data_IF_620891570029
#
_entry.id   IF_620891570029
#
_cell.length_a   1.000
_cell.length_b   1.000
_cell.length_c   1.000
_cell.angle_alpha   90.00
_cell.angle_beta   90.00
_cell.angle_gamma   90.00
#
_symmetry.space_group_name_H-M   'P 1'
#
loop_
_entity.id
_entity.type
_entity.pdbx_description
1 polymer ?
#
# COMPACT_ATOMS: atom_id res chain seq x y z
N UNK A 1 -14.11 42.61 -22.59
CA UNK A 1 -15.13 41.38 -22.05
C UNK A 1 -14.48 40.24 -22.29
N UNK A 2 -13.95 39.90 -20.95
CA UNK A 2 -13.22 38.56 -20.81
C UNK A 2 -13.83 37.76 -20.70
N UNK A 3 -13.70 36.64 -21.41
CA UNK A 3 -14.73 35.51 -21.34
C UNK A 3 -14.57 34.43 -20.09
N UNK A 4 -15.31 33.88 -19.40
CA UNK A 4 -15.61 32.85 -19.21
C UNK A 4 -14.77 31.76 -19.05
N UNK A 5 -13.32 31.46 -18.28
CA UNK A 5 -12.76 30.30 -17.93
C UNK A 5 -13.19 29.32 -16.95
N UNK A 6 -14.27 29.43 -16.83
CA UNK A 6 -14.55 27.94 -15.81
C UNK A 6 -14.77 26.79 -15.90
N UNK A 7 -14.20 26.17 -16.89
CA UNK A 7 -14.67 24.88 -17.93
C UNK A 7 -13.55 23.98 -18.26
N UNK A 8 -12.53 23.99 -17.14
CA UNK A 8 -11.14 23.06 -16.65
C UNK A 8 -11.12 22.13 -15.51
N UNK A 9 -12.50 22.72 -14.43
CA UNK A 9 -12.46 21.57 -13.43
C UNK A 9 -12.91 20.34 -13.90
N UNK A 10 -12.26 19.44 -14.54
CA UNK A 10 -11.89 17.87 -14.91
C UNK A 10 -13.21 17.68 -13.69
N UNK A 11 -14.41 17.16 -13.93
CA UNK A 11 -15.24 15.96 -12.77
C UNK A 11 -14.73 14.97 -12.30
N UNK A 12 -13.87 15.84 -10.58
CA UNK A 12 -13.44 14.83 -9.81
C UNK A 12 -14.59 14.08 -9.11
N UNK A 13 -15.35 12.84 -9.50
CA UNK A 13 -15.73 12.01 -8.95
C UNK A 13 -15.50 11.74 -7.83
N UNK A 14 -16.69 12.24 -6.26
CA UNK A 14 -16.01 11.94 -4.87
C UNK A 14 -15.34 10.43 -4.58
N UNK A 15 -14.61 10.42 -4.19
CA UNK A 15 -13.66 8.87 -4.34
C UNK A 15 -13.35 9.28 -2.06
N UNK A 16 -13.84 7.94 -1.83
CA UNK A 16 -12.64 7.62 -0.32
C UNK A 16 -11.57 8.12 -0.66
N UNK A 17 -10.68 8.82 0.32
CA UNK A 17 -8.98 8.89 0.04
C UNK A 17 -8.43 7.50 0.97
N UNK A 18 -8.70 7.29 1.93
CA UNK A 18 -8.35 6.35 2.65
C UNK A 18 -9.18 5.55 3.08
N UNK A 19 -8.63 4.24 2.90
CA UNK A 19 -9.30 3.01 3.60
C UNK A 19 -8.39 2.51 4.93
N UNK A 20 -9.20 2.43 6.53
CA UNK A 20 -8.58 2.18 7.44
C UNK A 20 -9.34 0.52 7.73
N UNK A 21 -8.00 -0.38 8.43
CA UNK A 21 -8.85 -1.67 9.09
C UNK A 21 -7.98 -1.43 10.62
N UNK A 22 -8.64 -1.83 10.83
CA UNK A 22 -8.83 -2.03 12.63
C UNK A 22 -8.34 -3.31 12.90
N UNK A 23 -7.83 -3.65 14.07
CA UNK A 23 -7.20 -5.07 14.56
C UNK A 23 -8.21 -6.03 14.67
N UNK A 24 -9.34 -5.91 14.99
CA UNK A 24 -11.13 -6.28 14.96
C UNK A 24 -11.37 -7.17 13.51
N UNK A 25 -10.85 -6.01 12.31
CA UNK A 25 -11.29 -6.10 11.37
C UNK A 25 -9.94 -7.22 10.43
N UNK A 26 -9.40 -7.32 11.13
CA UNK A 26 -8.43 -8.27 10.24
C UNK A 26 -8.55 -9.32 9.55
N UNK A 27 -9.65 -9.86 9.64
CA UNK A 27 -10.10 -10.97 8.80
C UNK A 27 -11.17 -10.56 7.51
N UNK A 28 -11.17 -9.23 7.55
CA UNK A 28 -11.45 -8.11 6.38
C UNK A 28 -10.38 -8.06 5.37
N UNK A 29 -9.10 -7.69 5.70
CA UNK A 29 -8.29 -7.27 4.93
C UNK A 29 -7.32 -8.60 4.43
N UNK A 30 -6.74 -7.86 3.50
CA UNK A 30 -5.94 -9.23 2.60
C UNK A 30 -4.58 -9.55 3.19
N UNK A 31 -4.18 -10.69 3.22
CA UNK A 31 -2.97 -11.20 4.95
C UNK A 31 -1.93 -10.59 4.66
N UNK A 32 -1.39 -9.35 3.60
CA UNK A 32 -0.33 -8.85 3.52
C UNK A 32 -0.40 -7.68 4.48
N UNK A 33 -1.35 -6.73 4.90
CA UNK A 33 -1.64 -6.10 5.77
C UNK A 33 -1.99 -6.83 7.10
N UNK A 34 -2.23 -7.76 7.25
CA UNK A 34 -2.47 -8.31 8.91
C UNK A 34 -1.05 -7.67 10.07
N UNK A 35 0.23 -8.09 8.92
CA UNK A 35 1.20 -7.37 9.93
C UNK A 35 1.51 -6.31 9.69
N UNK A 36 0.91 -5.39 9.21
CA UNK A 36 0.48 -3.89 9.70
C UNK A 36 -0.40 -3.98 11.11
N UNK A 37 -1.53 -4.98 10.93
CA UNK A 37 -2.74 -4.18 12.02
C UNK A 37 -2.21 -5.58 13.35
N UNK A 38 -0.90 -5.93 13.38
CA UNK A 38 -0.89 -7.07 14.34
C UNK A 38 0.67 -6.92 15.41
N UNK A 39 1.12 -5.77 14.54
CA UNK A 39 2.59 -5.31 15.68
C UNK A 39 2.26 -4.79 16.46
N UNK A 40 2.70 -5.43 17.89
CA UNK A 40 2.82 -4.63 19.39
C UNK A 40 2.91 -6.56 20.63
N UNK A 41 3.25 -7.15 20.17
CA UNK A 41 3.26 -8.46 21.29
C UNK A 41 5.18 -8.22 21.81
N UNK A 42 5.43 -7.29 22.18
CA UNK A 42 5.97 -6.92 23.41
C UNK A 42 5.17 -6.10 24.73
N UNK A 43 4.93 -6.25 25.36
CA UNK A 43 4.04 -5.80 26.62
C UNK A 43 4.97 -4.47 27.00
N UNK A 44 6.07 -4.14 26.86
CA UNK A 44 6.27 -2.68 28.11
C UNK A 44 6.82 -1.33 27.76
N UNK A 45 6.50 -1.06 26.28
CA UNK A 45 6.95 0.43 25.99
C UNK A 45 5.53 1.19 25.16
N UNK A 46 4.50 0.65 25.28
CA UNK A 46 3.38 1.30 24.59
C UNK A 46 3.43 2.72 25.78
N UNK A 47 3.15 2.87 26.77
CA UNK A 47 2.56 3.43 28.01
C UNK A 47 3.25 4.98 28.16
N UNK A 48 4.53 5.35 27.25
CA UNK A 48 4.62 6.91 27.02
C UNK A 48 5.34 7.64 25.66
N UNK A 49 4.17 8.21 25.17
CA UNK A 49 3.95 8.93 24.98
C UNK A 49 2.55 9.75 23.89
N UNK A 50 1.77 10.37 24.35
CA UNK A 50 0.75 11.26 24.00
C UNK A 50 1.85 12.69 23.67
N UNK A 51 1.09 12.81 21.59
CA UNK A 51 1.11 13.97 21.40
C UNK A 51 2.70 14.45 21.05
N UNK A 52 3.33 14.40 19.50
CA UNK A 52 2.91 15.20 18.49
C UNK A 52 3.24 14.30 17.01
N UNK A 53 4.02 13.74 16.68
CA UNK A 53 4.49 12.71 15.61
C UNK A 53 4.45 11.12 16.10
N UNK A 54 4.53 11.08 14.95
CA UNK A 54 4.70 9.41 15.33
C UNK A 54 3.64 8.04 15.50
N UNK A 55 3.04 7.65 14.35
CA UNK A 55 1.89 7.02 14.22
C UNK A 55 2.34 5.27 14.35
N UNK A 56 1.84 4.93 15.15
CA UNK A 56 1.83 3.55 16.12
C UNK A 56 0.41 2.94 15.13
N UNK A 57 1.07 1.90 14.51
CA UNK A 57 0.14 1.39 13.51
C UNK A 57 -0.54 0.10 14.15
N UNK A 58 -1.93 0.58 15.07
CA UNK A 58 -2.50 -0.38 15.60
C UNK A 58 -3.92 -0.60 14.54
N UNK A 59 -3.47 0.22 13.67
CA UNK A 59 -4.57 0.35 12.43
C UNK A 59 -3.65 -0.08 11.35
N UNK A 60 -4.26 -1.03 9.70
CA UNK A 60 -3.38 -0.70 8.41
C UNK A 60 -4.20 0.55 7.65
N UNK A 61 -3.53 1.59 7.31
CA UNK A 61 -4.19 2.75 6.78
C UNK A 61 -3.35 2.33 4.78
N UNK A 62 -4.58 2.97 3.94
CA UNK A 62 -3.88 2.34 2.52
C UNK A 62 -5.06 3.58 1.58
N UNK A 63 -4.10 4.24 0.98
CA UNK A 63 -4.94 5.15 0.20
C UNK A 63 -6.02 4.48 -0.92
N UNK A 64 -6.80 4.71 -0.98
CA UNK A 64 -8.11 3.89 -1.78
C UNK A 64 -7.93 3.54 -3.24
N UNK A 65 -7.57 4.68 -3.87
CA UNK A 65 -7.23 3.93 -5.32
C UNK A 65 -5.91 2.65 -5.12
N UNK A 66 -4.73 2.96 -5.01
CA UNK A 66 -3.86 2.05 -5.01
C UNK A 66 -4.63 0.48 -4.35
N UNK A 67 -5.41 0.71 -3.30
CA UNK A 67 -6.08 -0.45 -2.43
C UNK A 67 -7.09 -1.15 -3.69
N UNK A 68 -8.12 -0.26 -4.44
CA UNK A 68 -8.89 -0.87 -4.94
C UNK A 68 -8.35 -1.69 -6.61
N UNK A 69 -7.15 -1.10 -6.81
CA UNK A 69 -6.16 -1.86 -8.57
C UNK A 69 -5.59 -3.22 -7.64
N UNK A 70 -5.11 -3.07 -6.00
CA UNK A 70 -4.49 -4.32 -5.43
C UNK A 70 -5.60 -5.28 -5.52
N UNK A 71 -6.94 -4.72 -4.89
CA UNK A 71 -8.38 -5.93 -4.86
C UNK A 71 -8.51 -6.38 -6.27
N UNK A 72 -8.45 -5.65 -7.68
CA UNK A 72 -8.78 -5.55 -8.68
C UNK A 72 -7.66 -6.87 -8.94
N UNK A 73 -6.51 -6.71 -8.85
CA UNK A 73 -5.41 -7.69 -8.98
C UNK A 73 -5.56 -8.90 -8.84
N UNK A 74 -5.63 -9.37 -7.23
CA UNK A 74 -6.23 -10.67 -6.25
C UNK A 74 -7.16 -10.89 -6.84
N UNK A 75 -8.26 -10.60 -7.29
CA UNK A 75 -9.28 -10.93 -7.78
C UNK A 75 -9.85 -11.80 -9.37
N UNK A 76 -8.86 -10.73 -10.27
CA UNK A 76 -8.88 -11.42 -11.52
C UNK A 76 -7.75 -12.27 -11.52
N UNK A 77 -6.41 -12.35 -10.78
CA UNK A 77 -5.44 -13.29 -10.68
C UNK A 77 -6.50 -14.59 -10.37
N UNK A 78 -7.36 -14.75 -8.78
CA UNK A 78 -8.23 -15.85 -8.53
C UNK A 78 -8.97 -16.48 -9.44
N UNK A 79 -9.49 -15.58 -10.48
CA UNK A 79 -10.80 -15.75 -11.70
C UNK A 79 -9.86 -16.29 -13.11
N UNK A 80 -8.61 -15.79 -12.68
CA UNK A 80 -7.84 -16.69 -14.72
C UNK A 80 -8.11 -15.69 -15.18
N UNK A 81 -7.92 -14.37 -15.14
CA UNK A 81 -8.45 -13.05 -15.68
C UNK A 81 -7.27 -12.07 -15.92
N UNK A 82 -6.19 -13.01 -16.42
CA UNK A 82 -5.06 -12.45 -16.65
C UNK A 82 -4.64 -10.55 -17.42
N UNK A 83 -5.69 -10.54 -18.07
CA UNK A 83 -5.56 -9.52 -19.31
C UNK A 83 -6.02 -8.06 -18.34
N UNK A 84 -6.97 -8.57 -17.27
CA UNK A 84 -7.67 -7.32 -16.77
C UNK A 84 -7.09 -7.33 -15.07
N UNK A 85 -6.31 -8.50 -15.00
CA UNK A 85 -5.46 -8.76 -13.62
C UNK A 85 -4.04 -7.84 -14.12
N UNK A 86 -3.38 -7.76 -15.87
CA UNK A 86 -2.50 -7.23 -15.58
C UNK A 86 -2.74 -5.70 -15.53
N UNK A 87 -4.12 -5.30 -15.86
CA UNK A 87 -4.43 -3.77 -16.25
C UNK A 87 -4.44 -3.09 -14.75
N UNK A 88 -5.02 -4.06 -13.79
CA UNK A 88 -5.18 -3.65 -12.61
C UNK A 88 -3.52 -3.78 -11.84
N UNK A 89 -3.16 -4.63 -12.32
CA UNK A 89 -1.56 -4.17 -11.55
C UNK A 89 -0.45 -2.75 -12.22
N UNK A 90 -0.84 -2.48 -13.91
CA UNK A 90 -0.30 -1.33 -14.16
C UNK A 90 -0.68 -0.22 -13.98
N UNK A 91 -2.29 -0.41 -13.49
CA UNK A 91 -3.17 1.02 -12.62
C UNK A 91 -2.34 0.96 -10.82
N UNK A 92 -2.09 0.22 -10.43
CA UNK A 92 -1.27 0.36 -9.16
C UNK A 92 0.01 0.71 -9.08
N UNK A 93 0.78 0.26 -10.03
CA UNK A 93 2.11 0.60 -10.43
C UNK A 93 2.40 2.02 -10.80
N UNK A 94 0.93 2.56 -11.34
CA UNK A 94 1.10 3.97 -12.06
C UNK A 94 0.87 4.98 -10.80
N UNK A 95 -0.36 4.44 -9.70
CA UNK A 95 -0.34 5.34 -8.49
C UNK A 95 0.91 5.44 -7.47
N UNK A 96 1.80 4.06 -8.13
CA UNK A 96 3.18 4.44 -6.58
C UNK A 96 4.31 5.26 -7.26
N UNK A 97 3.94 6.15 -8.62
CA UNK A 97 4.94 6.89 -9.20
C UNK A 97 4.63 8.11 -8.53
N UNK A 98 6.09 8.50 -7.80
CA UNK A 98 6.10 9.33 -7.20
C UNK A 98 5.71 11.19 -8.31
N UNK A 99 4.66 12.11 -8.37
CA UNK A 99 4.53 12.95 -9.42
C UNK A 99 4.68 14.45 -8.64
N UNK A 100 5.57 15.12 -8.70
CA UNK A 100 5.73 16.68 -7.96
C UNK A 100 4.85 17.03 -8.13
N UNK A 101 3.81 17.12 -9.33
CA UNK A 101 2.74 18.33 -9.69
C UNK A 101 1.25 17.55 -8.98
N UNK A 102 1.54 16.26 -8.60
CA UNK A 102 0.06 15.45 -7.82
C UNK A 102 0.50 15.48 -6.75
N UNK A 103 0.81 16.08 -5.75
CA UNK A 103 0.82 16.33 -4.60
C UNK A 103 0.32 16.24 -3.42
N UNK A 104 -1.26 15.69 -3.97
CA UNK A 104 -2.45 16.23 -2.86
C UNK A 104 -2.82 14.53 -2.53
N UNK A 105 -2.40 13.23 -3.43
CA UNK A 105 -2.93 12.02 -3.90
C UNK A 105 -2.38 10.96 -2.92
N UNK A 106 -1.57 10.43 -1.96
CA UNK A 106 -0.71 9.73 -1.49
C UNK A 106 -0.15 10.20 0.14
N UNK A 107 -1.11 9.96 0.97
CA UNK A 107 -0.79 9.94 2.37
C UNK A 107 -0.13 8.84 2.61
N UNK A 108 -0.39 7.22 2.43
CA UNK A 108 0.27 5.69 2.62
C UNK A 108 0.63 5.01 1.28
N UNK A 109 1.60 5.95 0.80
CA UNK A 109 2.50 5.50 -0.03
C UNK A 109 3.31 4.59 -0.05
N UNK A 110 3.74 4.46 0.88
CA UNK A 110 4.53 3.41 1.88
C UNK A 110 3.65 1.71 1.95
N UNK A 111 2.39 2.00 2.15
CA UNK A 111 1.65 0.95 1.85
C UNK A 111 0.77 0.78 0.33
N UNK A 112 0.86 1.31 -0.08
CA UNK A 112 0.59 1.58 -1.86
C UNK A 112 2.55 0.14 -2.69
N UNK A 113 3.05 1.00 -1.72
CA UNK A 113 4.50 0.28 -2.49
C UNK A 113 5.00 -0.87 -1.75
N UNK A 114 4.02 -1.68 -0.49
CA UNK A 114 4.06 -2.76 -0.12
C UNK A 114 3.32 -3.79 -1.18
N UNK A 115 1.76 -2.78 -1.05
CA UNK A 115 0.67 -3.46 -2.10
C UNK A 115 1.71 -3.80 -3.73
N UNK A 116 2.19 -3.02 -3.77
CA UNK A 116 3.44 -3.46 -5.53
C UNK A 116 4.24 -4.68 -4.94
N UNK A 117 4.90 -4.86 -3.85
CA UNK A 117 5.96 -5.28 -3.80
C UNK A 117 4.85 -7.06 -3.90
N UNK A 118 4.25 -7.10 -2.82
CA UNK A 118 3.19 -8.16 -2.91
C UNK A 118 2.85 -8.89 -4.21
N UNK A 119 2.51 -7.85 -5.23
CA UNK A 119 1.69 -8.42 -6.28
C UNK A 119 3.39 -9.43 -7.30
N UNK A 120 4.64 -8.21 -6.95
CA UNK A 120 6.27 -8.93 -7.68
C UNK A 120 6.40 -10.20 -7.04
N UNK A 121 5.99 -10.45 -5.70
CA UNK A 121 6.12 -11.40 -5.33
C UNK A 121 5.16 -12.49 -5.57
N UNK A 122 4.03 -12.49 -5.89
CA UNK A 122 2.94 -13.42 -6.18
C UNK A 122 3.38 -13.94 -7.69
N UNK A 123 3.81 -12.87 -8.35
CA UNK A 123 4.58 -13.30 -9.99
C UNK A 123 5.53 -14.16 -9.90
N UNK A 124 6.50 -14.23 -8.42
CA UNK A 124 7.70 -15.09 -8.57
C UNK A 124 8.95 -13.91 -8.77
N UNK A 125 8.76 -12.85 -8.96
CA UNK A 125 9.93 -12.07 -9.15
C UNK A 125 10.20 -11.12 -7.63
N UNK A 126 10.95 -12.21 -7.24
CA UNK A 126 11.19 -12.10 -5.90
C UNK A 126 12.41 -10.65 -5.25
N UNK A 127 13.21 -10.16 -7.03
CA UNK A 127 14.04 -9.09 -6.78
C UNK A 127 13.22 -8.04 -6.75
N UNK A 128 12.27 -7.64 -7.80
CA UNK A 128 11.42 -6.47 -7.98
C UNK A 128 10.78 -6.22 -6.46
N UNK A 129 10.27 -7.56 -5.98
CA UNK A 129 9.17 -7.43 -4.83
C UNK A 129 10.20 -6.92 -3.82
N UNK A 130 11.41 -7.23 -3.47
CA UNK A 130 12.69 -6.77 -2.30
C UNK A 130 12.40 -5.50 -2.69
N UNK A 131 12.92 -5.08 -3.86
CA UNK A 131 13.42 -3.56 -3.84
C UNK A 131 12.29 -2.49 -3.51
N UNK A 132 10.46 -2.66 -4.02
CA UNK A 132 9.57 -2.05 -3.77
C UNK A 132 9.41 -2.07 -2.18
N UNK A 133 9.75 -3.44 -1.21
CA UNK A 133 9.22 -3.28 0.16
C UNK A 133 10.47 -2.63 0.41
N UNK A 134 11.58 -2.60 0.09
CA UNK A 134 12.98 -1.30 0.34
C UNK A 134 12.44 -0.02 0.27
N UNK A 135 12.10 0.74 -0.96
CA UNK A 135 11.40 1.59 -0.77
C UNK A 135 10.39 2.29 0.24
N UNK A 136 9.50 0.74 -0.08
CA UNK A 136 8.57 1.75 0.95
C UNK A 136 9.41 1.48 2.68
N UNK A 137 10.27 0.86 2.82
CA UNK A 137 11.07 1.25 3.95
C UNK A 137 11.92 2.65 4.11
N UNK A 138 12.22 2.99 2.97
CA UNK A 138 12.56 4.58 2.60
C UNK A 138 11.88 5.10 2.50
N UNK A 139 10.79 5.65 2.35
CA UNK A 139 9.27 6.08 2.74
C UNK A 139 9.34 6.34 4.25
N UNK A 140 8.83 5.41 5.03
CA UNK A 140 8.54 4.95 6.49
C UNK A 140 9.70 4.58 7.20
N UNK A 141 10.30 4.51 7.41
CA UNK A 141 11.13 3.61 8.16
C UNK A 141 10.97 2.95 9.38
N UNK A 142 9.96 3.46 10.20
CA UNK A 142 9.59 2.97 11.62
C UNK A 142 8.44 2.27 11.52
N UNK A 143 7.28 2.10 10.26
CA UNK A 143 6.09 2.20 10.13
C UNK A 143 5.87 1.39 8.58
N UNK A 144 6.05 0.55 8.51
CA UNK A 144 5.64 -0.67 7.33
C UNK A 144 5.49 -2.06 7.73
N UNK A 145 4.44 -2.98 6.97
CA UNK A 145 4.62 -4.03 7.48
C UNK A 145 5.77 -4.79 6.08
N UNK A 146 6.88 -3.95 5.40
CA UNK A 146 7.86 -4.09 4.74
C UNK A 146 8.53 -4.74 5.39
N UNK A 147 9.51 -4.29 6.49
CA UNK A 147 10.48 -5.16 6.85
C UNK A 147 10.26 -6.59 7.12
N UNK A 148 9.05 -7.02 7.33
CA UNK A 148 8.63 -8.67 7.31
C UNK A 148 8.61 -9.11 6.40
N UNK A 149 8.29 -8.41 4.96
CA UNK A 149 8.48 -8.96 3.72
C UNK A 149 9.53 -9.09 3.13
N UNK A 150 10.42 -7.80 3.47
CA UNK A 150 11.83 -7.79 3.18
C UNK A 150 12.57 -9.61 3.49
N UNK A 151 12.34 -9.73 4.97
CA UNK A 151 13.21 -11.00 5.51
C UNK A 151 12.59 -12.01 5.04
N UNK A 152 11.19 -12.21 4.62
CA UNK A 152 10.27 -13.37 4.42
C UNK A 152 11.12 -13.77 2.73
N UNK A 153 10.85 -12.92 1.95
CA UNK A 153 11.29 -12.80 0.27
C UNK A 153 12.71 -12.98 0.46
N UNK A 154 13.92 -12.37 1.36
CA UNK A 154 15.22 -12.68 1.51
C UNK A 154 15.36 -14.13 1.74
N UNK A 155 14.76 -14.93 2.68
CA UNK A 155 15.08 -16.29 3.14
C UNK A 155 14.15 -17.11 1.79
N UNK A 156 13.18 -16.81 1.04
CA UNK A 156 12.81 -17.32 -0.06
C UNK A 156 14.23 -17.50 -1.27
N UNK A 157 15.01 -16.15 -1.67
CA UNK A 157 16.00 -16.09 -2.77
C UNK A 157 16.98 -17.00 -1.75
N UNK A 158 17.13 -17.31 -0.64
CA UNK A 158 18.43 -17.94 -0.29
C UNK A 158 18.20 -19.60 0.39
N UNK A 159 16.85 -19.86 -0.61
CA UNK A 159 16.84 -21.43 -0.35
C UNK A 159 16.69 -21.72 -1.69
N UNK A 160 16.57 -20.76 -3.01
CA UNK A 160 16.57 -20.93 -4.17
C UNK A 160 17.84 -21.45 -4.77
#
# INVERSE_FOLDING_TARGET
MISDNCDNILSEQPFALCVRFIRQEAHCAPYILWFEMNRGMTEEKVAQRNSTEKLWMVNAEVDARPFLHYLQYLTYGGLGERNKQLHAFEKLRSSCIFDPRNLINMHHLETALNLLGHCYEMEGDYQRALYYYEISLQCENTNNAANWHVQRVQRLISSS
#
